data_IF_365425239869
#
_entry.id   IF_365425239869
#
_cell.length_a   1.000
_cell.length_b   1.000
_cell.length_c   1.000
_cell.angle_alpha   90.00
_cell.angle_beta   90.00
_cell.angle_gamma   90.00
#
_symmetry.space_group_name_H-M   'P 1'
#
loop_
_entity.id
_entity.type
_entity.pdbx_description
1 polymer ?
#
# COMPACT_ATOMS: atom_id res chain seq x y z
N UNK A 1 -8.32 13.20 25.06
CA UNK A 1 -7.02 12.29 23.93
C UNK A 1 -7.55 11.41 23.36
N UNK A 2 -7.53 11.49 22.23
CA UNK A 2 -7.89 10.14 21.50
C UNK A 2 -6.19 9.57 20.97
N UNK A 3 -6.23 7.99 20.89
CA UNK A 3 -5.22 6.90 20.90
C UNK A 3 -5.61 6.52 19.03
N UNK A 4 -4.32 6.84 18.85
CA UNK A 4 -4.01 5.99 17.66
C UNK A 4 -2.80 5.66 17.03
N UNK A 5 -2.14 4.10 16.09
CA UNK A 5 -1.04 3.76 16.19
C UNK A 5 -1.44 2.59 14.92
N UNK A 6 0.14 2.73 14.77
CA UNK A 6 0.73 1.30 13.62
C UNK A 6 0.72 0.16 14.02
N UNK A 7 -0.11 -1.00 13.66
CA UNK A 7 0.65 -2.59 14.26
C UNK A 7 1.20 -2.89 12.78
N UNK A 8 1.65 -3.46 13.35
CA UNK A 8 3.38 -4.60 11.99
C UNK A 8 4.29 -5.24 12.84
N UNK A 9 4.92 -5.39 11.74
CA UNK A 9 6.33 -6.13 12.37
C UNK A 9 7.45 -5.54 11.04
N UNK A 10 8.85 -5.70 10.63
CA UNK A 10 9.44 -4.44 11.93
C UNK A 10 8.69 -2.94 11.56
N UNK A 11 8.16 -1.92 12.12
CA UNK A 11 8.36 -0.40 12.46
C UNK A 11 9.32 0.69 12.46
N UNK A 12 10.52 -0.39 12.12
CA UNK A 12 11.57 1.04 12.52
C UNK A 12 11.62 2.09 11.29
N UNK A 13 11.32 3.41 11.78
CA UNK A 13 11.26 4.57 11.11
C UNK A 13 10.22 4.79 10.31
N UNK A 14 9.03 4.13 11.14
CA UNK A 14 7.55 4.69 10.36
C UNK A 14 7.21 6.01 10.04
N UNK A 15 6.86 5.71 8.54
CA UNK A 15 5.98 7.44 8.16
C UNK A 15 5.28 7.52 8.69
N UNK A 16 4.16 6.54 9.13
CA UNK A 16 2.95 7.32 10.00
C UNK A 16 2.80 7.64 11.25
N UNK A 17 3.89 7.22 12.18
CA UNK A 17 4.06 7.77 13.27
C UNK A 17 4.54 9.40 13.05
N UNK A 18 5.32 9.24 12.15
CA UNK A 18 5.90 11.09 11.78
C UNK A 18 5.42 11.52 11.73
N UNK A 19 4.36 11.31 10.40
CA UNK A 19 3.08 11.64 10.22
C UNK A 19 2.46 12.43 10.95
N UNK A 20 1.62 11.38 11.67
CA UNK A 20 0.14 11.60 12.28
C UNK A 20 0.97 12.67 13.96
N UNK A 21 2.12 12.47 14.11
CA UNK A 21 2.58 13.37 15.56
C UNK A 21 2.71 14.65 14.83
N UNK A 22 3.19 14.66 13.79
CA UNK A 22 3.22 16.22 13.15
C UNK A 22 1.94 16.86 12.83
N UNK A 23 1.14 16.42 12.35
CA UNK A 23 0.31 16.89 11.94
C UNK A 23 -1.10 17.00 13.21
N UNK A 24 -0.99 16.13 14.55
CA UNK A 24 -1.52 16.11 15.46
C UNK A 24 -1.09 17.35 16.49
N UNK A 25 0.43 17.51 16.27
CA UNK A 25 1.01 19.23 17.07
C UNK A 25 0.33 20.50 16.17
N UNK A 26 0.95 19.99 14.42
CA UNK A 26 0.16 21.27 13.70
C UNK A 26 -1.16 22.05 13.95
N UNK A 27 -1.67 20.65 13.47
CA UNK A 27 -3.45 21.32 13.75
C UNK A 27 -4.03 21.02 15.60
N UNK A 28 -3.25 21.07 16.73
CA UNK A 28 -3.53 21.32 17.50
C UNK A 28 -4.34 20.33 18.47
N UNK A 29 -4.55 18.74 17.92
CA UNK A 29 -5.89 17.57 17.67
C UNK A 29 -4.71 17.36 19.03
N UNK A 30 -6.01 16.96 20.33
CA UNK A 30 -5.79 15.84 21.18
C UNK A 30 -6.03 14.64 20.87
N UNK A 31 -4.86 13.93 20.56
CA UNK A 31 -4.39 13.07 20.17
C UNK A 31 -3.05 12.19 19.86
N UNK A 32 -2.91 11.49 20.21
CA UNK A 32 -1.52 10.53 20.16
C UNK A 32 -1.36 9.06 19.51
N UNK A 33 -0.55 8.97 18.41
CA UNK A 33 -0.10 7.82 17.48
C UNK A 33 1.19 7.26 17.75
N UNK A 34 0.99 5.39 18.20
CA UNK A 34 2.10 5.06 18.59
C UNK A 34 2.30 3.97 17.97
N UNK A 35 3.77 3.50 17.39
CA UNK A 35 3.81 2.05 17.18
C UNK A 35 3.49 0.63 17.94
N UNK A 36 3.28 -0.27 17.34
CA UNK A 36 2.74 -1.22 17.82
C UNK A 36 3.05 -2.53 17.73
N UNK A 37 4.45 -2.93 17.57
CA UNK A 37 5.00 -4.10 17.34
C UNK A 37 4.25 -5.35 17.43
N UNK A 38 3.87 -6.18 16.71
CA UNK A 38 3.42 -7.49 17.21
C UNK A 38 3.69 -8.62 16.74
N UNK A 39 4.73 -9.27 18.13
CA UNK A 39 5.14 -10.75 17.37
C UNK A 39 4.15 -11.64 16.19
N UNK A 40 2.90 -12.04 16.54
CA UNK A 40 1.76 -12.59 16.11
C UNK A 40 0.70 -11.81 16.11
N UNK A 41 -0.34 -12.10 14.92
CA UNK A 41 -2.02 -11.38 15.19
C UNK A 41 -2.29 -11.36 15.82
N UNK A 42 -2.73 -12.79 16.45
CA UNK A 42 -3.02 -12.84 17.72
C UNK A 42 -3.06 -11.76 19.01
N UNK A 43 -2.04 -11.07 19.28
CA UNK A 43 -1.62 -10.27 20.16
C UNK A 43 -2.34 -9.34 19.97
N UNK A 44 -3.30 -8.66 18.96
CA UNK A 44 -3.73 -7.51 18.96
C UNK A 44 -5.01 -7.47 19.89
N UNK A 45 -5.43 -8.36 19.86
CA UNK A 45 -6.44 -8.98 21.31
C UNK A 45 -5.90 -8.41 22.40
N UNK A 46 -4.71 -8.55 23.04
CA UNK A 46 -4.09 -8.07 24.05
C UNK A 46 -4.29 -6.34 24.17
N UNK A 47 -3.66 -6.15 22.87
CA UNK A 47 -3.01 -4.84 22.86
C UNK A 47 -4.56 -3.81 22.76
N UNK A 48 -5.47 -4.09 22.07
CA UNK A 48 -6.93 -3.83 22.44
C UNK A 48 -7.40 -3.91 24.13
N UNK A 49 -7.20 -4.60 24.49
CA UNK A 49 -7.15 -4.93 26.54
C UNK A 49 -6.59 -3.48 26.98
N UNK A 50 -5.23 -3.59 26.44
CA UNK A 50 -4.47 -2.44 27.42
C UNK A 50 -4.70 -0.86 27.00
N UNK A 51 -5.35 -0.78 25.79
CA UNK A 51 -5.51 0.59 25.85
C UNK A 51 -6.71 0.98 24.75
N UNK A 52 -7.45 1.86 24.85
CA UNK A 52 -8.78 2.23 24.39
C UNK A 52 -8.46 3.47 22.87
N UNK A 53 -8.35 2.39 21.92
CA UNK A 53 -8.00 2.98 20.51
C UNK A 53 -9.14 3.76 19.97
N UNK A 54 -8.87 4.96 19.18
CA UNK A 54 -9.83 5.49 18.10
C UNK A 54 -9.77 4.75 16.99
N UNK A 55 -8.40 4.32 16.31
CA UNK A 55 -8.01 3.68 14.83
C UNK A 55 -6.57 3.14 15.42
N UNK A 56 -6.33 2.42 13.77
CA UNK A 56 -5.17 1.59 13.91
C UNK A 56 -5.21 1.55 12.81
N UNK A 57 -3.32 1.82 12.18
CA UNK A 57 -3.41 1.28 10.32
C UNK A 57 -2.59 0.17 10.76
N UNK A 58 -2.67 -0.76 9.92
CA UNK A 58 -1.98 -2.01 9.64
C UNK A 58 -1.36 -1.73 9.01
N UNK A 59 0.17 -2.20 9.20
CA UNK A 59 0.92 -3.06 8.13
C UNK A 59 1.58 -4.13 7.81
N UNK A 60 2.88 -4.92 7.00
CA UNK A 60 3.08 -6.01 7.30
C UNK A 60 3.83 -6.91 8.04
N UNK A 61 3.32 -7.71 8.32
CA UNK A 61 2.73 -9.20 7.29
C UNK A 61 1.05 -8.92 7.69
N UNK A 62 0.96 -7.84 8.24
CA UNK A 62 -0.81 -8.37 9.06
C UNK A 62 -1.82 -7.66 8.58
N UNK A 63 -1.74 -7.38 7.20
CA UNK A 63 -2.96 -6.55 6.29
C UNK A 63 -4.03 -7.57 5.66
N UNK A 64 -3.70 -8.72 5.88
CA UNK A 64 -4.72 -10.18 5.42
C UNK A 64 -4.99 -10.79 7.14
N UNK A 65 -3.97 -11.35 7.87
CA UNK A 65 -4.25 -12.38 8.93
C UNK A 65 -4.94 -11.47 9.91
N UNK A 66 -5.52 -10.39 9.77
CA UNK A 66 -5.80 -8.92 10.47
C UNK A 66 -7.61 -9.64 10.51
N UNK A 67 -7.92 -9.97 9.20
CA UNK A 67 -9.51 -9.95 8.61
C UNK A 67 -9.96 -10.91 9.87
N UNK A 68 -9.82 -12.13 10.73
CA UNK A 68 -10.75 -12.64 11.57
C UNK A 68 -10.92 -12.11 12.84
N UNK A 69 -10.12 -10.87 12.99
CA UNK A 69 -10.45 -10.08 13.86
C UNK A 69 -11.35 -8.53 13.92
N UNK A 70 -11.97 -8.62 12.70
CA UNK A 70 -12.86 -7.59 12.62
C UNK A 70 -14.18 -7.93 12.78
N UNK A 71 -14.80 -7.13 13.06
CA UNK A 71 -16.64 -7.43 13.07
C UNK A 71 -16.81 -6.92 11.93
N UNK A 72 -16.56 -6.17 11.63
CA UNK A 72 -16.97 -5.11 9.65
C UNK A 72 -16.20 -4.64 9.20
N UNK A 73 -16.24 -4.44 7.84
CA UNK A 73 -15.40 -4.39 7.05
C UNK A 73 -16.56 -3.42 5.64
N UNK A 74 -16.00 -2.20 5.12
CA UNK A 74 -16.41 -1.90 4.51
C UNK A 74 -16.30 -2.37 2.82
N UNK A 75 -16.80 -2.40 1.50
CA UNK A 75 -17.01 -2.84 0.08
C UNK A 75 -15.65 -3.05 0.21
N UNK A 76 -14.80 -1.85 0.18
CA UNK A 76 -13.49 -1.97 -0.84
C UNK A 76 -12.62 -2.90 -0.20
N UNK A 77 -12.54 -3.05 1.12
CA UNK A 77 -11.47 -3.64 2.43
C UNK A 77 -12.10 -5.59 1.72
N UNK A 78 -13.67 -5.46 1.74
CA UNK A 78 -14.15 -6.94 1.46
C UNK A 78 -13.75 -7.21 0.10
N UNK A 79 -13.59 -6.69 -0.83
CA UNK A 79 -12.88 -7.28 -2.22
C UNK A 79 -12.13 -7.02 -2.58
N UNK A 80 -11.18 -6.72 -1.81
CA UNK A 80 -9.53 -6.49 -1.49
C UNK A 80 -8.96 -7.77 -1.22
N UNK A 81 -9.85 -7.91 0.33
CA UNK A 81 -9.18 -9.32 0.75
C UNK A 81 -8.14 -8.83 1.64
N UNK A 82 -7.99 -7.48 1.89
CA UNK A 82 -6.95 -6.68 3.10
C UNK A 82 -7.45 -5.44 3.57
N UNK A 83 -7.06 -5.14 4.66
CA UNK A 83 -7.16 -4.07 5.94
C UNK A 83 -6.01 -3.38 5.99
N UNK A 84 -5.79 -2.29 5.48
CA UNK A 84 -4.69 -1.05 6.08
C UNK A 84 -5.41 -0.40 7.21
N UNK A 85 -6.09 -0.09 7.91
CA UNK A 85 -7.16 0.91 8.73
C UNK A 85 -8.24 0.04 9.23
N UNK A 86 -8.15 0.11 10.59
CA UNK A 86 -9.06 -0.08 11.51
C UNK A 86 -9.55 0.89 12.17
N UNK A 87 -11.48 0.84 12.50
CA UNK A 87 -11.60 2.01 13.33
C UNK A 87 -12.67 1.30 14.38
N UNK A 88 -12.23 2.48 15.65
CA UNK A 88 -12.84 1.52 16.80
C UNK A 88 -14.34 2.00 16.75
N UNK A 89 -15.62 1.40 16.22
CA UNK A 89 -16.66 1.89 16.32
C UNK A 89 -17.43 1.99 17.85
N UNK A 90 -17.94 2.33 18.73
CA UNK A 90 -18.66 2.03 19.31
C UNK A 90 -20.10 2.34 19.63
N UNK A 91 -20.55 1.17 20.24
CA UNK A 91 -21.93 1.07 19.90
C UNK A 91 -22.69 0.45 20.96
N UNK A 92 -23.80 0.95 21.82
CA UNK A 92 -24.44 0.53 22.58
C UNK A 92 -23.53 -0.33 23.62
N UNK A 93 -22.31 0.18 24.45
CA UNK A 93 -21.62 -0.47 25.18
C UNK A 93 -20.56 -1.26 24.40
N UNK A 94 -21.05 -1.77 23.60
CA UNK A 94 -19.69 -2.86 22.48
C UNK A 94 -18.64 -1.82 22.03
N UNK A 95 -17.34 -2.36 21.63
CA UNK A 95 -16.52 -1.76 20.30
C UNK A 95 -16.70 -2.96 19.50
N UNK A 96 -16.63 -2.47 18.23
CA UNK A 96 -17.01 -3.06 16.78
C UNK A 96 -15.37 -2.58 16.18
N UNK A 97 -14.90 -3.36 15.82
CA UNK A 97 -13.60 -3.32 14.94
C UNK A 97 -14.08 -2.98 13.60
N UNK A 98 -14.02 -2.24 12.88
CA UNK A 98 -14.20 -2.13 11.25
C UNK A 98 -13.34 -1.32 10.53
N UNK A 99 -13.02 -2.60 9.37
CA UNK A 99 -11.72 -3.02 8.47
C UNK A 99 -12.22 -1.95 7.28
N UNK A 100 -11.26 -1.35 6.87
CA UNK A 100 -10.87 -0.46 5.37
C UNK A 100 -9.98 -0.37 4.62
N UNK A 101 -9.47 -0.03 3.71
CA UNK A 101 -8.61 -0.07 2.83
C UNK A 101 -8.22 1.32 2.30
N UNK A 102 -7.57 2.01 2.74
CA UNK A 102 -7.10 3.07 2.40
C UNK A 102 -5.89 3.10 1.44
N UNK A 103 -4.90 2.37 1.02
CA UNK A 103 -3.89 1.66 -0.01
C UNK A 103 -4.52 2.11 -1.19
N UNK A 104 -6.49 1.47 -1.30
CA UNK A 104 -7.17 1.99 -2.48
C UNK A 104 -7.24 3.10 -3.25
N UNK A 105 -7.22 4.24 -1.85
CA UNK A 105 -7.67 5.53 -1.99
C UNK A 105 -6.10 6.43 -2.86
N UNK A 106 -5.48 6.39 -1.76
CA UNK A 106 -3.63 6.49 -1.86
C UNK A 106 -3.28 6.32 -3.15
N UNK A 107 -3.26 5.02 -3.42
CA UNK A 107 -3.11 4.74 -4.95
C UNK A 107 -4.10 5.01 -5.91
N UNK A 108 -4.93 5.07 -5.74
CA UNK A 108 -5.88 5.67 -7.00
C UNK A 108 -5.83 7.04 -7.22
N UNK A 109 -5.46 8.03 -6.22
CA UNK A 109 -5.48 9.52 -6.82
C UNK A 109 -4.29 9.85 -7.07
N UNK A 110 -2.95 8.69 -6.60
CA UNK A 110 -1.87 9.47 -7.23
C UNK A 110 -1.52 8.60 -8.43
N UNK A 111 -2.40 7.73 -8.81
CA UNK A 111 -1.95 6.69 -10.79
C UNK A 111 -2.76 7.69 -11.49
N UNK A 112 -4.42 8.07 -11.22
CA UNK A 112 -4.69 8.96 -12.32
C UNK A 112 -4.35 9.97 -13.08
N UNK A 113 -3.59 10.72 -12.29
CA UNK A 113 -3.12 11.86 -12.92
C UNK A 113 -2.13 11.62 -13.84
N UNK A 114 -1.43 10.60 -13.90
CA UNK A 114 -0.10 9.92 -14.73
C UNK A 114 -0.32 9.34 -15.49
N UNK A 115 -2.04 8.62 -15.94
CA UNK A 115 -2.70 7.67 -16.94
C UNK A 115 -2.36 8.57 -18.15
N UNK A 116 -2.29 7.74 -19.23
CA UNK A 116 -2.46 8.37 -20.62
C UNK A 116 -3.61 7.27 -21.49
N UNK A 117 -4.34 7.78 -22.23
CA UNK A 117 -4.89 6.55 -23.34
C UNK A 117 -4.54 5.12 -23.40
N UNK A 118 -3.37 4.94 -23.34
CA UNK A 118 -2.74 3.99 -23.98
C UNK A 118 -2.25 2.87 -22.66
N UNK A 119 -2.16 3.06 -21.85
CA UNK A 119 -1.65 2.67 -20.50
C UNK A 119 -2.90 1.70 -19.89
N UNK A 120 -3.21 0.66 -21.22
CA UNK A 120 -4.31 0.20 -21.03
C UNK A 120 -4.21 -1.58 -20.25
N UNK A 121 -2.66 -2.21 -20.19
CA UNK A 121 -2.29 -3.13 -18.99
C UNK A 121 -1.04 -2.66 -18.31
N UNK A 122 -1.12 -3.35 -17.23
CA UNK A 122 -0.10 -3.37 -16.32
C UNK A 122 0.88 -4.32 -15.70
N UNK A 123 1.83 -4.38 -15.53
CA UNK A 123 2.24 -5.71 -14.69
C UNK A 123 2.97 -4.97 -13.44
N UNK A 124 2.61 -6.26 -12.48
CA UNK A 124 2.51 -5.81 -11.02
C UNK A 124 3.30 -6.70 -10.16
N UNK A 125 4.39 -6.19 -9.75
CA UNK A 125 5.40 -7.30 -9.23
C UNK A 125 5.03 -6.81 -7.63
N UNK A 126 5.22 -8.05 -7.43
CA UNK A 126 4.95 -8.91 -6.21
C UNK A 126 3.44 -9.53 -5.82
N UNK A 127 2.81 -9.85 -4.78
CA UNK A 127 1.73 -10.64 -4.59
C UNK A 127 1.23 -10.26 -2.98
N UNK A 128 1.84 -9.42 -2.56
CA UNK A 128 0.89 -8.85 -1.13
C UNK A 128 0.04 -8.17 -1.14
N UNK A 129 -0.09 -7.87 0.22
CA UNK A 129 -1.49 -7.26 0.17
C UNK A 129 -1.61 -6.00 -0.34
N UNK A 130 -0.45 -4.73 -0.42
CA UNK A 130 -0.49 -3.89 -1.34
C UNK A 130 -0.72 -3.87 -3.00
N UNK A 131 0.19 -5.35 -3.42
CA UNK A 131 -0.36 -5.71 -4.44
C UNK A 131 -1.85 -6.07 -5.30
N UNK A 132 -3.02 -6.09 -3.73
CA UNK A 132 -3.96 -6.29 -4.03
C UNK A 132 -5.09 -5.28 -4.17
N UNK A 133 -4.05 -3.89 -3.62
CA UNK A 133 -5.01 -2.59 -3.62
C UNK A 133 -4.60 -2.02 -4.91
N UNK A 134 -3.57 -2.42 -5.41
CA UNK A 134 -3.09 -2.00 -7.00
C UNK A 134 -4.09 -2.60 -7.80
N UNK A 135 -3.89 -4.65 -7.91
CA UNK A 135 -4.78 -4.68 -8.84
C UNK A 135 -6.42 -4.54 -8.86
N UNK A 136 -6.57 -4.21 -7.62
CA UNK A 136 -8.03 -3.85 -7.65
C UNK A 136 -8.60 -2.16 -8.29
N UNK A 137 -7.81 -1.36 -7.79
CA UNK A 137 -7.81 -0.06 -8.21
C UNK A 137 -7.46 -0.44 -10.11
N UNK A 138 -6.21 -0.78 -10.10
CA UNK A 138 -6.20 -1.15 -12.24
C UNK A 138 -7.70 -2.12 -12.54
N UNK A 139 -8.21 -2.90 -11.94
CA UNK A 139 -9.51 -3.51 -12.23
C UNK A 139 -10.32 -2.41 -12.80
N UNK A 140 -10.62 -2.11 -11.63
CA UNK A 140 -11.85 -0.87 -11.46
C UNK A 140 -11.16 0.29 -12.57
N UNK A 141 -10.49 0.42 -12.77
CA UNK A 141 -10.32 1.79 -14.34
C UNK A 141 -10.05 0.88 -15.64
N UNK A 142 -10.29 -0.44 -15.52
CA UNK A 142 -10.28 -1.16 -16.73
C UNK A 142 -8.79 -1.43 -17.59
N UNK A 143 -7.93 -1.44 -16.66
CA UNK A 143 -6.63 -1.88 -16.96
C UNK A 143 -6.43 -3.35 -16.68
N UNK A 144 -6.14 -4.07 -17.75
CA UNK A 144 -5.82 -5.65 -17.53
C UNK A 144 -4.13 -5.74 -16.88
N UNK A 145 -4.50 -6.64 -15.43
CA UNK A 145 -3.63 -6.51 -14.50
C UNK A 145 -2.84 -8.04 -14.72
N UNK A 146 -1.56 -8.01 -15.09
CA UNK A 146 -0.86 -9.28 -14.95
C UNK A 146 0.43 -9.02 -13.65
N UNK A 147 0.25 -10.17 -12.94
CA UNK A 147 0.96 -10.71 -11.81
C UNK A 147 1.97 -11.00 -12.15
N UNK A 148 2.95 -10.68 -11.27
CA UNK A 148 4.71 -11.26 -11.45
C UNK A 148 5.10 -11.55 -10.00
N UNK A 149 5.85 -12.71 -9.86
CA UNK A 149 6.73 -12.85 -8.84
C UNK A 149 8.06 -13.65 -8.71
N UNK A 150 8.49 -14.40 -8.24
CA UNK A 150 9.78 -15.17 -8.11
C UNK A 150 9.34 -16.46 -8.65
N UNK A 151 8.44 -16.70 -8.51
CA UNK A 151 8.38 -18.44 -9.06
C UNK A 151 6.94 -18.45 -10.07
N UNK A 152 6.84 -18.69 -10.90
CA UNK A 152 5.55 -18.78 -11.55
C UNK A 152 4.30 -19.52 -11.17
N UNK A 153 3.08 -19.58 -11.17
CA UNK A 153 1.96 -20.09 -10.99
C UNK A 153 1.07 -19.57 -11.89
N UNK A 154 -0.11 -20.87 -11.52
CA UNK A 154 -1.03 -20.50 -12.37
C UNK A 154 -1.24 -19.61 -13.45
N UNK A 155 -1.94 -17.98 -12.44
CA UNK A 155 -2.15 -16.86 -13.41
C UNK A 155 -0.90 -15.92 -12.86
N UNK A 156 0.20 -16.08 -12.52
CA UNK A 156 1.69 -15.41 -12.24
C UNK A 156 2.51 -15.36 -13.40
N UNK A 157 3.41 -14.95 -13.15
CA UNK A 157 4.24 -14.74 -14.32
C UNK A 157 5.69 -14.56 -13.22
N UNK A 158 6.99 -15.47 -13.95
CA UNK A 158 8.08 -15.38 -13.44
C UNK A 158 9.08 -14.11 -13.65
N UNK A 159 9.99 -12.91 -13.14
CA UNK A 159 10.63 -12.85 -13.60
C UNK A 159 10.82 -12.96 -15.09
N UNK A 160 11.54 -14.42 -15.16
CA UNK A 160 12.20 -14.87 -16.18
C UNK A 160 11.26 -14.79 -17.44
N UNK A 161 10.14 -14.86 -17.20
CA UNK A 161 8.49 -14.91 -18.58
C UNK A 161 8.88 -13.44 -18.86
N UNK A 162 9.49 -12.23 -18.15
CA UNK A 162 9.19 -11.05 -18.58
C UNK A 162 9.78 -10.90 -19.94
N UNK A 163 9.37 -10.93 -21.15
CA UNK A 163 10.08 -10.69 -22.20
C UNK A 163 10.30 -9.38 -22.76
N UNK A 164 11.05 -9.14 -23.94
CA UNK A 164 10.31 -7.57 -24.47
C UNK A 164 9.19 -7.13 -25.48
N UNK A 165 8.55 -8.36 -25.50
CA UNK A 165 7.38 -8.35 -26.35
C UNK A 165 6.25 -8.18 -25.00
N UNK A 166 6.69 -8.80 -23.64
CA UNK A 166 5.21 -8.64 -22.98
C UNK A 166 5.68 -7.13 -22.51
N UNK A 167 7.18 -6.73 -21.77
CA UNK A 167 7.14 -5.31 -21.58
C UNK A 167 6.50 -4.12 -22.86
N UNK A 168 6.73 -4.89 -23.67
CA UNK A 168 5.80 -3.91 -24.91
C UNK A 168 4.41 -4.35 -25.21
N UNK A 169 3.91 -5.36 -24.49
CA UNK A 169 2.47 -5.47 -24.23
C UNK A 169 1.81 -4.49 -23.05
N UNK A 170 3.14 -4.36 -21.90
CA UNK A 170 2.29 -3.69 -20.53
C UNK A 170 3.33 -2.54 -20.43
N UNK A 171 2.33 -1.27 -21.01
CA UNK A 171 2.97 0.19 -20.62
C UNK A 171 3.21 0.48 -19.09
N UNK A 172 2.25 0.05 -18.15
CA UNK A 172 2.09 0.22 -16.60
C UNK A 172 2.88 -0.57 -15.97
N UNK A 173 3.91 -0.43 -14.81
CA UNK A 173 4.98 -1.50 -14.87
C UNK A 173 4.95 -0.75 -13.09
N UNK A 174 4.28 -1.37 -12.30
CA UNK A 174 3.75 -1.52 -10.46
C UNK A 174 4.81 -1.97 -10.15
N UNK A 175 5.82 -1.95 -9.11
CA UNK A 175 6.57 -2.21 -7.97
C UNK A 175 6.09 -2.55 -6.69
N UNK A 176 5.32 -3.57 -6.37
CA UNK A 176 4.69 -3.66 -5.01
C UNK A 176 5.71 -4.61 -4.13
N UNK A 177 6.87 -4.65 -4.57
CA UNK A 177 7.70 -5.53 -4.01
C UNK A 177 8.26 -5.04 -2.93
N UNK A 178 9.44 -5.19 -1.59
CA UNK A 178 10.05 -4.49 -0.63
C UNK A 178 11.53 -4.20 -1.56
N UNK A 179 11.68 -4.94 -2.97
CA UNK A 179 13.14 -4.53 -3.45
C UNK A 179 13.14 -2.92 -3.58
N UNK A 180 14.51 -2.87 -3.33
CA UNK A 180 15.08 -0.92 -4.05
C UNK A 180 14.31 -0.10 -2.58
N UNK A 181 14.01 -0.70 -1.32
CA UNK A 181 13.92 -0.17 0.06
C UNK A 181 15.44 0.14 0.55
N UNK A 182 15.67 0.97 1.70
CA UNK A 182 16.35 1.41 2.92
C UNK A 182 16.26 -0.13 3.64
N UNK A 183 17.62 -1.26 3.72
CA UNK A 183 18.86 -0.72 3.54
C UNK A 183 19.45 -1.27 1.95
N UNK A 184 18.79 -1.97 1.53
CA UNK A 184 18.93 -2.63 0.27
C UNK A 184 18.57 -1.86 -1.02
N UNK A 185 18.72 -0.70 -0.87
CA UNK A 185 18.55 0.56 -1.82
C UNK A 185 19.14 -0.09 -3.44
N UNK A 186 20.12 -0.80 -3.74
CA UNK A 186 21.15 -1.48 -4.85
C UNK A 186 20.01 -2.63 -5.23
N UNK A 187 18.96 -2.86 -4.93
CA UNK A 187 17.71 -3.93 -5.47
C UNK A 187 16.67 -3.30 -6.38
N UNK A 188 16.59 -4.08 -7.36
CA UNK A 188 15.60 -4.12 -8.32
C UNK A 188 14.71 -4.97 -8.62
N UNK A 189 13.28 -4.81 -9.37
CA UNK A 189 12.94 -5.69 -9.86
C UNK A 189 13.60 -6.14 -11.45
N UNK A 190 13.60 -7.12 -11.90
CA UNK A 190 14.57 -7.88 -13.05
C UNK A 190 13.84 -8.04 -14.31
N UNK A 191 14.37 -7.42 -14.99
CA UNK A 191 13.61 -7.03 -16.25
C UNK A 191 14.02 -6.36 -17.42
N UNK A 192 13.84 -6.77 -18.41
CA UNK A 192 14.85 -6.22 -19.71
C UNK A 192 14.50 -4.55 -19.73
N UNK A 193 15.38 -3.44 -18.69
CA UNK A 193 14.74 -2.44 -18.99
C UNK A 193 15.22 -1.72 -20.39
N UNK A 194 16.25 -2.21 -20.75
CA UNK A 194 16.72 -2.12 -22.53
C UNK A 194 14.99 -1.64 -23.45
N UNK A 195 14.27 -2.15 -22.96
CA UNK A 195 13.13 -2.43 -23.96
C UNK A 195 11.76 -1.53 -23.44
N UNK A 196 12.21 -0.82 -22.17
CA UNK A 196 11.40 0.31 -21.60
C UNK A 196 11.27 1.63 -23.08
N UNK A 197 10.66 2.24 -23.10
CA UNK A 197 10.37 3.49 -24.03
C UNK A 197 9.78 4.61 -22.94
N UNK A 198 9.89 5.79 -23.81
CA UNK A 198 8.65 6.85 -23.15
C UNK A 198 6.97 6.67 -23.32
N UNK A 199 6.69 5.88 -24.04
CA UNK A 199 5.34 5.03 -23.57
C UNK A 199 5.46 4.90 -22.18
N UNK A 200 5.60 3.91 -21.36
CA UNK A 200 6.25 3.59 -20.24
C UNK A 200 5.85 4.41 -18.95
N UNK A 201 4.86 4.12 -17.98
CA UNK A 201 4.50 4.54 -16.56
C UNK A 201 5.35 3.39 -15.35
N UNK A 202 6.54 3.97 -15.18
CA UNK A 202 6.97 3.01 -13.49
C UNK A 202 6.25 3.66 -12.50
N UNK A 203 5.26 2.94 -11.77
CA UNK A 203 4.91 3.24 -10.52
C UNK A 203 6.19 2.24 -9.57
N UNK A 204 6.89 3.14 -8.25
CA UNK A 204 6.78 2.30 -7.53
C UNK A 204 6.36 2.59 -5.87
N UNK A 205 5.80 1.84 -5.54
CA UNK A 205 5.20 1.96 -3.81
C UNK A 205 6.36 2.13 -2.91
N UNK A 206 7.63 2.51 -2.95
CA UNK A 206 9.06 2.14 -2.24
C UNK A 206 8.97 3.95 -2.52
N UNK A 207 8.72 4.55 -1.39
CA UNK A 207 9.56 5.92 -1.05
C UNK A 207 10.67 6.14 -0.48
N UNK A 208 11.45 5.51 -0.02
CA UNK A 208 12.80 5.37 1.02
C UNK A 208 13.78 4.51 0.00
N UNK A 209 14.67 4.96 -0.45
CA UNK A 209 14.85 6.45 -1.15
C UNK A 209 13.83 7.00 -2.07
N UNK A 210 14.17 8.62 -1.83
CA UNK A 210 13.24 9.13 -2.88
C UNK A 210 12.93 8.59 -4.66
N UNK A 211 14.16 7.98 -4.99
CA UNK A 211 14.85 7.40 -6.40
C UNK A 211 14.98 5.94 -6.55
N UNK A 212 14.46 5.38 -6.41
CA UNK A 212 15.05 3.87 -6.63
C UNK A 212 15.92 3.36 -8.14
N UNK A 213 16.15 2.58 -7.96
CA UNK A 213 17.25 1.81 -9.34
C UNK A 213 16.25 1.69 -10.06
N UNK A 214 14.64 1.05 -9.91
CA UNK A 214 13.52 0.62 -10.69
C UNK A 214 12.88 2.19 -11.28
N UNK A 215 13.20 2.67 -11.00
CA UNK A 215 12.73 4.50 -10.82
C UNK A 215 14.16 5.32 -11.90
N UNK A 216 14.64 4.82 -11.41
CA UNK A 216 16.08 5.55 -12.28
C UNK A 216 16.07 5.01 -13.51
N UNK A 217 16.75 3.60 -13.58
CA UNK A 217 16.50 2.75 -14.75
C UNK A 217 15.41 3.19 -15.90
N UNK A 218 13.80 3.00 -15.66
CA UNK A 218 12.92 3.67 -16.76
C UNK A 218 13.06 5.15 -16.72
N UNK A 219 13.49 6.02 -16.01
CA UNK A 219 13.77 7.42 -16.40
C UNK A 219 15.20 7.67 -17.23
N UNK A 220 15.75 6.43 -17.20
CA UNK A 220 16.78 6.85 -18.28
C UNK A 220 16.64 5.77 -19.87
N UNK A 221 15.74 5.73 -19.88
CA UNK A 221 15.10 5.44 -20.91
C UNK A 221 13.87 6.15 -21.49
N UNK A 222 13.34 7.18 -20.58
CA UNK A 222 12.75 8.30 -21.09
C UNK A 222 11.27 8.00 -20.69
N UNK A 223 10.91 6.82 -19.65
CA UNK A 223 9.66 6.81 -19.11
C UNK A 223 9.29 8.02 -18.12
N UNK A 224 7.85 7.81 -17.55
CA UNK A 224 7.55 8.48 -16.64
C UNK A 224 7.62 7.92 -15.25
N UNK A 225 7.91 8.33 -14.17
CA UNK A 225 8.30 7.84 -12.87
C UNK A 225 7.33 8.26 -11.81
N UNK A 226 7.00 7.42 -11.11
CA UNK A 226 6.39 7.90 -10.22
C UNK A 226 6.69 7.12 -8.44
N UNK A 227 6.97 7.63 -7.08
CA UNK A 227 7.57 7.04 -6.27
C UNK A 227 6.17 7.07 -5.48
N UNK A 228 6.09 6.07 -4.50
CA UNK A 228 5.23 5.47 -3.24
C UNK A 228 4.59 6.80 -2.44
N UNK A 229 5.91 8.09 -2.39
CA UNK A 229 5.51 8.87 -1.38
C UNK A 229 4.18 9.67 -1.09
N UNK A 230 3.12 9.89 -2.50
CA UNK A 230 2.32 10.67 -2.72
C UNK A 230 1.22 10.04 -2.70
N UNK A 231 1.31 8.20 -3.00
CA UNK A 231 0.24 7.27 -2.04
C UNK A 231 0.54 7.36 -0.84
N UNK A 232 1.61 7.38 -0.30
CA UNK A 232 1.70 6.86 1.58
C UNK A 232 0.98 8.54 2.03
N UNK A 233 1.26 9.66 1.50
CA UNK A 233 -0.02 10.38 1.99
C UNK A 233 -1.35 10.32 1.95
N UNK A 234 -1.60 10.19 0.34
CA UNK A 234 -2.69 9.80 0.23
C UNK A 234 -3.68 8.65 1.26
N UNK A 235 -3.11 8.03 1.43
CA UNK A 235 -3.76 6.78 2.36
C UNK A 235 -3.54 7.45 3.52
N UNK A 236 -2.85 7.96 4.19
CA UNK A 236 -2.68 8.35 5.39
C UNK A 236 -3.65 9.49 6.15
N UNK A 237 -4.24 10.52 5.18
CA UNK A 237 -5.19 11.31 5.21
C UNK A 237 -6.45 10.74 4.71
N UNK A 238 -6.96 9.84 3.89
CA UNK A 238 -7.80 8.69 3.89
C UNK A 238 -7.93 7.91 5.44
N UNK A 239 -7.19 7.46 6.00
CA UNK A 239 -7.14 6.97 7.36
C UNK A 239 -7.72 7.63 8.23
N UNK A 240 -7.13 8.86 8.53
CA UNK A 240 -7.70 10.10 9.02
C UNK A 240 -9.21 10.50 9.24
N UNK A 241 -9.47 10.52 7.77
CA UNK A 241 -10.98 11.25 7.60
C UNK A 241 -11.48 9.32 7.81
N UNK A 242 -11.24 8.57 7.36
CA UNK A 242 -12.33 7.04 8.24
C UNK A 242 -12.52 7.63 9.68
N UNK A 243 -11.25 7.63 10.26
CA UNK A 243 -11.45 7.44 11.65
C UNK A 243 -12.27 8.61 12.76
N UNK A 244 -12.56 9.59 11.93
CA UNK A 244 -13.47 11.26 11.78
C UNK A 244 -14.71 10.80 11.41
N UNK A 245 -15.12 10.08 10.57
CA UNK A 245 -16.42 9.97 9.86
C UNK A 245 -17.34 9.66 10.88
N UNK A 246 -18.80 10.34 10.92
CA UNK A 246 -19.74 9.87 11.67
C UNK A 246 -20.13 8.66 11.11
N UNK A 247 -20.60 7.41 11.87
CA UNK A 247 -21.38 6.39 11.86
C UNK A 247 -23.12 6.33 12.29
#
# INVERSE_FOLDING_TARGET
MRYFGLIGKPLVHSFSQRYFTQKFQEESIDAAYGLYELDKIEDLKQLCQQKSFSGLNVTIPYKQSVLPYLSEFDETARAVGAVNVIKFVRRSGEVVLKGYNSDVIGFHDSLVPLLRPYHKRALVFGTGGASKAVEYVLSRLGIEVQLVSRQAKDSVLSYEQITPEVLQSYQLLVNATPLGTFPHVDTCVDIPYQNITNKHLLYDLVYNPQETLFLRHGKERGAQVMNGYAMLRGQAEAAWEIWNKQE
#
